data_IF_505181112583
#
_entry.id   IF_505181112583
#
_cell.length_a   1.000
_cell.length_b   1.000
_cell.length_c   1.000
_cell.angle_alpha   90.00
_cell.angle_beta   90.00
_cell.angle_gamma   90.00
#
_symmetry.space_group_name_H-M   'P 1'
#
loop_
_entity.id
_entity.type
_entity.pdbx_description
1 polymer ?
#
# COMPACT_ATOMS: atom_id res chain seq x y z
N UNK A 1 28.93 -15.60 -32.56
CA UNK A 1 29.27 -14.06 -32.37
C UNK A 1 28.30 -13.25 -31.16
N UNK A 2 29.30 -12.90 -30.03
CA UNK A 2 29.47 -12.83 -28.51
C UNK A 2 29.56 -11.15 -28.92
N UNK A 3 28.51 -10.37 -28.25
CA UNK A 3 28.48 -9.61 -28.45
C UNK A 3 28.33 -8.43 -26.11
N UNK A 4 29.54 -8.66 -25.75
CA UNK A 4 29.64 -8.57 -24.18
C UNK A 4 29.42 -7.04 -24.12
N UNK A 5 29.33 -6.71 -22.50
CA UNK A 5 28.68 -5.24 -22.28
C UNK A 5 30.26 -4.63 -22.01
N UNK A 6 30.48 -3.16 -22.44
CA UNK A 6 31.92 -2.92 -21.44
C UNK A 6 31.59 -2.20 -19.88
N UNK A 7 32.96 -2.37 -19.84
CA UNK A 7 32.73 -2.48 -18.05
C UNK A 7 33.52 -1.15 -17.41
N UNK A 8 33.17 -0.33 -16.48
CA UNK A 8 33.51 0.32 -15.07
C UNK A 8 34.98 0.33 -15.07
N UNK A 9 35.66 2.25 -14.91
CA UNK A 9 37.05 1.88 -15.11
C UNK A 9 37.74 2.24 -13.00
N UNK A 10 38.11 1.27 -13.13
CA UNK A 10 38.85 0.94 -11.52
C UNK A 10 39.33 2.23 -10.90
N UNK A 11 39.89 2.67 -10.12
CA UNK A 11 40.73 3.58 -8.76
C UNK A 11 42.31 3.24 -9.45
N UNK A 12 43.14 4.77 -8.66
CA UNK A 12 44.62 4.21 -9.05
C UNK A 12 44.75 4.86 -7.43
N UNK A 13 45.88 3.47 -7.60
CA UNK A 13 46.55 3.27 -5.97
C UNK A 13 47.52 4.16 -5.87
N UNK A 14 48.08 4.45 -4.98
CA UNK A 14 49.64 4.84 -4.61
C UNK A 14 49.71 5.54 -2.95
N UNK A 15 49.91 4.10 -2.44
CA UNK A 15 50.83 3.96 -1.36
C UNK A 15 52.03 4.40 -1.03
N UNK A 16 53.51 4.76 -0.46
CA UNK A 16 53.25 4.17 1.23
C UNK A 16 53.73 4.82 2.50
N UNK A 17 53.58 3.78 2.99
CA UNK A 17 54.36 4.35 4.82
C UNK A 17 55.51 4.15 5.03
N UNK A 18 55.11 4.60 6.20
CA UNK A 18 56.55 3.83 7.45
C UNK A 18 57.32 5.56 7.75
N UNK A 19 58.09 5.94 9.07
CA UNK A 19 57.68 5.45 10.16
C UNK A 19 58.43 6.52 11.48
N UNK A 20 58.13 6.32 12.89
CA UNK A 20 58.83 7.23 14.40
C UNK A 20 59.88 7.18 14.61
N UNK A 21 60.51 7.14 15.69
CA UNK A 21 59.93 8.38 16.84
C UNK A 21 61.24 9.17 17.39
N UNK A 22 60.83 9.72 18.49
CA UNK A 22 61.87 10.19 19.67
C UNK A 22 62.71 11.65 19.62
N UNK A 23 62.71 12.70 20.18
CA UNK A 23 62.17 13.08 21.74
C UNK A 23 62.72 14.01 22.42
N UNK A 24 62.17 14.57 23.68
CA UNK A 24 62.38 15.55 24.37
C UNK A 24 62.23 17.14 24.11
N UNK A 25 61.01 17.37 25.04
CA UNK A 25 61.45 18.57 26.29
C UNK A 25 59.63 19.47 26.62
N UNK A 26 59.80 19.74 28.09
CA UNK A 26 58.98 20.74 27.85
C UNK A 26 59.33 21.70 28.92
N UNK A 27 58.68 22.87 29.61
CA UNK A 27 57.14 23.35 29.58
C UNK A 27 57.63 24.90 28.88
N UNK A 28 56.05 25.44 28.99
CA UNK A 28 55.80 26.72 29.84
C UNK A 28 54.39 26.93 29.18
N UNK A 29 53.19 27.09 29.95
CA UNK A 29 52.43 27.96 30.07
C UNK A 29 51.96 29.08 29.38
N UNK A 30 50.59 28.91 28.79
CA UNK A 30 49.52 30.16 28.98
C UNK A 30 48.25 30.12 29.00
N UNK A 31 47.95 30.14 30.45
CA UNK A 31 46.26 29.97 30.13
C UNK A 31 45.73 31.08 29.31
N UNK A 32 44.74 30.73 28.32
CA UNK A 32 43.96 31.18 27.80
C UNK A 32 42.24 31.17 28.08
N UNK A 33 41.26 31.78 28.60
CA UNK A 33 40.15 31.36 29.59
C UNK A 33 39.47 30.63 28.36
N UNK A 34 39.08 29.20 28.84
CA UNK A 34 38.17 28.24 27.45
C UNK A 34 36.84 29.12 28.09
N UNK A 35 36.24 29.83 27.27
CA UNK A 35 35.12 30.48 27.21
C UNK A 35 34.19 28.92 26.78
N UNK A 36 33.66 28.68 27.64
CA UNK A 36 32.45 27.67 27.17
C UNK A 36 31.59 28.03 26.21
N UNK A 37 31.34 27.04 25.39
CA UNK A 37 30.68 26.97 24.14
C UNK A 37 29.06 27.11 24.61
N UNK A 38 28.51 28.23 25.28
CA UNK A 38 26.69 28.39 25.13
C UNK A 38 25.71 26.94 25.28
N UNK A 39 25.32 26.68 26.71
CA UNK A 39 24.19 25.77 26.55
C UNK A 39 23.20 26.30 25.68
N UNK A 40 23.08 27.83 24.82
CA UNK A 40 21.72 28.11 24.00
C UNK A 40 21.77 27.40 22.80
N UNK A 41 22.02 26.05 22.72
CA UNK A 41 21.89 24.94 21.72
C UNK A 41 20.76 24.00 22.24
N UNK A 42 20.55 24.20 23.60
CA UNK A 42 19.35 23.31 23.96
C UNK A 42 18.00 24.53 24.60
N UNK A 43 18.56 25.54 24.33
CA UNK A 43 17.43 26.55 24.99
C UNK A 43 16.39 26.97 23.72
N UNK A 44 16.11 26.44 22.57
CA UNK A 44 15.08 25.73 21.81
C UNK A 44 14.68 24.70 21.73
N UNK A 45 14.80 23.76 22.74
CA UNK A 45 13.85 22.58 23.09
C UNK A 45 12.59 23.07 23.03
N UNK A 46 12.02 23.46 22.65
CA UNK A 46 10.23 23.18 23.14
C UNK A 46 9.84 22.20 23.90
N UNK A 47 9.38 22.51 25.07
CA UNK A 47 8.95 21.47 25.65
C UNK A 47 7.88 20.48 25.32
N UNK A 48 8.24 19.23 25.18
CA UNK A 48 7.13 18.55 25.03
C UNK A 48 5.59 18.68 25.43
N UNK A 49 4.67 19.24 24.41
CA UNK A 49 3.24 19.72 24.98
C UNK A 49 2.68 18.36 24.73
N UNK A 50 1.64 18.31 25.92
CA UNK A 50 0.70 16.89 26.01
C UNK A 50 -0.32 17.34 24.78
N UNK A 51 -0.45 18.68 24.83
CA UNK A 51 -1.67 18.77 23.53
C UNK A 51 -1.91 20.04 22.74
N UNK A 52 -2.59 20.69 21.74
CA UNK A 52 -2.83 21.97 21.21
C UNK A 52 -4.20 21.36 20.19
N UNK A 53 -4.77 22.70 20.52
CA UNK A 53 -5.78 23.07 20.10
C UNK A 53 -5.98 24.33 18.73
N UNK A 54 -6.59 24.61 17.61
CA UNK A 54 -6.57 25.17 16.50
C UNK A 54 -7.48 25.36 16.12
N UNK A 55 -8.43 26.93 16.32
CA UNK A 55 -9.70 26.82 15.15
C UNK A 55 -8.76 27.51 13.97
N UNK A 56 -9.42 27.00 12.77
CA UNK A 56 -9.74 27.48 12.06
C UNK A 56 -10.17 28.81 11.15
N UNK A 57 -9.88 29.24 10.34
CA UNK A 57 -10.43 30.25 9.27
C UNK A 57 -12.13 29.72 8.63
N UNK A 58 -12.08 28.30 8.83
CA UNK A 58 -13.11 27.72 8.01
C UNK A 58 -14.24 27.26 9.40
N UNK A 59 -13.85 27.48 10.56
CA UNK A 59 -14.78 26.83 11.79
C UNK A 59 -14.54 25.80 12.03
N UNK A 60 -13.58 25.29 11.87
CA UNK A 60 -13.22 23.82 11.97
C UNK A 60 -12.11 23.82 12.91
N UNK A 61 -11.86 23.10 13.63
CA UNK A 61 -10.90 22.93 14.77
C UNK A 61 -9.86 21.35 14.45
N UNK A 62 -8.99 21.76 15.33
CA UNK A 62 -7.77 20.62 15.33
C UNK A 62 -7.47 20.49 16.65
N UNK A 63 -7.52 19.00 17.45
CA UNK A 63 -7.33 18.66 18.54
C UNK A 63 -5.61 17.54 18.31
N UNK A 64 -4.69 17.94 18.98
CA UNK A 64 -3.67 16.85 18.96
C UNK A 64 -3.58 16.68 20.72
N UNK A 65 -3.58 15.63 21.36
CA UNK A 65 -3.15 14.83 22.56
C UNK A 65 -2.30 13.87 22.29
N UNK A 66 -1.08 14.52 22.99
CA UNK A 66 0.00 13.38 23.28
C UNK A 66 -0.15 13.06 24.88
N UNK A 67 0.33 11.70 25.03
CA UNK A 67 -0.04 10.87 26.47
C UNK A 67 -1.06 9.61 26.48
N UNK A 68 -1.16 9.35 27.15
CA UNK A 68 -2.22 8.34 28.00
C UNK A 68 -1.11 6.91 27.25
N UNK A 69 -2.51 6.10 26.47
CA UNK A 69 -2.23 4.97 25.77
C UNK A 69 -2.10 5.26 24.54
N UNK A 70 -2.10 6.12 23.73
CA UNK A 70 -2.12 6.69 22.07
C UNK A 70 -2.06 8.02 22.08
N UNK A 71 -1.35 8.41 21.25
CA UNK A 71 -1.39 9.65 20.56
C UNK A 71 -1.87 10.06 19.25
N UNK A 72 -3.26 11.08 19.83
CA UNK A 72 -4.52 11.27 19.13
C UNK A 72 -4.58 12.74 18.36
N UNK A 73 -4.68 12.67 16.90
CA UNK A 73 -4.96 13.51 16.51
C UNK A 73 -6.57 13.74 15.66
N UNK A 74 -7.47 14.57 16.61
CA UNK A 74 -8.84 14.66 16.01
C UNK A 74 -9.46 16.23 14.91
N UNK A 75 -9.54 16.02 13.70
CA UNK A 75 -10.51 17.02 13.19
C UNK A 75 -11.52 17.21 13.12
N UNK A 76 -12.17 17.94 14.11
CA UNK A 76 -13.56 18.09 14.21
C UNK A 76 -14.46 19.44 12.76
N UNK A 77 -15.29 18.75 12.72
CA UNK A 77 -15.75 19.46 11.41
C UNK A 77 -16.70 21.17 12.62
N UNK A 78 -17.69 21.83 11.74
CA UNK A 78 -18.47 22.96 12.50
C UNK A 78 -18.84 22.62 13.62
N UNK A 79 -19.82 21.89 13.36
CA UNK A 79 -20.71 21.36 13.87
C UNK A 79 -20.54 20.62 15.29
N UNK A 80 -18.99 20.08 15.60
CA UNK A 80 -18.39 19.58 16.21
C UNK A 80 -18.16 17.83 15.90
N UNK A 81 -19.13 17.61 15.24
CA UNK A 81 -18.37 16.04 14.51
C UNK A 81 -17.26 15.96 14.04
N UNK A 82 -16.78 14.79 14.45
CA UNK A 82 -15.25 14.31 14.82
C UNK A 82 -15.27 13.90 12.66
N UNK A 83 -14.32 14.41 11.99
CA UNK A 83 -14.69 14.21 10.77
C UNK A 83 -13.06 13.46 10.33
N UNK A 84 -12.45 13.28 10.91
CA UNK A 84 -11.00 12.07 10.86
C UNK A 84 -10.46 12.46 12.36
N UNK A 85 -9.61 10.95 12.88
CA UNK A 85 -9.14 10.49 13.88
C UNK A 85 -8.51 10.09 13.20
N UNK A 86 -6.82 10.30 13.90
CA UNK A 86 -6.06 9.46 13.40
C UNK A 86 -5.09 9.19 15.42
N UNK A 87 -5.16 7.94 15.47
CA UNK A 87 -4.92 7.41 16.90
C UNK A 87 -3.81 6.06 16.51
N UNK A 88 -2.28 6.71 17.29
CA UNK A 88 -1.04 6.14 17.05
C UNK A 88 -1.07 5.49 18.04
N UNK A 89 -1.27 3.97 17.68
CA UNK A 89 -1.25 2.97 19.08
C UNK A 89 -0.37 2.35 18.81
N UNK A 90 0.31 1.44 20.08
CA UNK A 90 1.74 0.08 20.10
C UNK A 90 1.78 -0.43 18.42
N UNK A 91 0.40 -0.77 17.90
CA UNK A 91 -0.25 -1.89 16.92
C UNK A 91 0.23 -1.24 15.50
N UNK A 92 0.20 0.24 16.04
CA UNK A 92 0.11 1.71 14.64
C UNK A 92 -0.75 2.42 14.73
N UNK A 93 -1.00 3.33 13.26
CA UNK A 93 -2.14 4.32 13.56
C UNK A 93 -2.88 3.49 12.86
N UNK A 94 -4.03 4.03 13.50
CA UNK A 94 -5.49 3.79 13.52
C UNK A 94 -6.27 5.04 12.53
N UNK A 95 -6.46 5.46 11.47
CA UNK A 95 -7.54 6.06 10.92
C UNK A 95 -8.85 5.91 10.93
N UNK A 96 -9.96 6.87 11.11
CA UNK A 96 -11.25 6.87 11.21
C UNK A 96 -11.77 8.18 10.39
N UNK A 97 -12.19 8.01 9.51
CA UNK A 97 -13.21 8.98 8.61
C UNK A 97 -14.47 9.09 8.80
N UNK A 98 -15.29 10.07 9.60
CA UNK A 98 -16.86 9.98 9.59
C UNK A 98 -17.41 11.30 8.73
N UNK A 99 -17.94 11.79 7.49
CA UNK A 99 -18.23 12.85 6.68
C UNK A 99 -19.39 11.57 6.24
N UNK A 100 -19.86 13.31 5.57
CA UNK A 100 -20.94 13.03 4.14
C UNK A 100 -20.35 12.08 2.93
N UNK A 101 -19.36 12.36 2.68
CA UNK A 101 -18.13 12.08 1.62
C UNK A 101 -17.07 11.70 1.92
N UNK A 102 -16.17 11.07 1.35
CA UNK A 102 -14.79 10.68 1.45
C UNK A 102 -14.32 10.13 -0.12
N UNK A 103 -13.41 10.89 -0.65
CA UNK A 103 -12.69 10.81 -2.05
C UNK A 103 -11.29 10.55 -1.41
N UNK A 104 -10.96 9.58 -2.55
CA UNK A 104 -9.22 8.91 -2.86
C UNK A 104 -9.24 9.02 -3.93
N UNK A 105 -7.81 10.38 -4.70
CA UNK A 105 -7.84 10.24 -5.50
C UNK A 105 -6.04 10.20 -5.49
N UNK A 106 -5.35 9.63 -6.63
CA UNK A 106 -4.26 9.00 -6.87
C UNK A 106 -3.70 9.99 -8.49
N UNK A 107 -3.03 10.66 -8.66
CA UNK A 107 -2.53 11.12 -9.90
C UNK A 107 -1.80 10.19 -10.69
N UNK A 108 -1.48 9.09 -10.52
CA UNK A 108 -0.55 7.52 -11.01
C UNK A 108 -1.26 6.43 -10.38
N UNK A 109 -1.16 6.29 -8.83
CA UNK A 109 -1.58 4.84 -8.40
C UNK A 109 -2.44 5.13 -6.97
N UNK A 110 -2.94 4.54 -6.68
CA UNK A 110 -3.51 4.02 -5.45
C UNK A 110 -3.60 2.60 -5.18
N UNK A 111 -2.74 1.97 -3.91
CA UNK A 111 -2.53 0.72 -3.85
C UNK A 111 -3.05 0.56 -2.49
N UNK A 112 -4.05 -1.12 -2.26
CA UNK A 112 -4.39 -1.11 -0.87
C UNK A 112 -3.54 -2.85 0.02
N UNK A 113 -2.92 -2.86 0.73
CA UNK A 113 -2.04 -3.82 1.17
C UNK A 113 -2.53 -4.37 2.44
N UNK A 114 -3.54 -5.38 2.64
CA UNK A 114 -3.20 -5.68 4.04
C UNK A 114 -3.68 -7.21 4.11
N UNK A 115 -3.25 -8.01 5.73
CA UNK A 115 -3.70 -8.97 5.52
C UNK A 115 -5.67 -9.55 5.13
N UNK A 116 -6.31 -8.36 5.51
CA UNK A 116 -7.83 -8.33 5.36
C UNK A 116 -7.91 -6.68 4.85
N UNK A 117 -8.75 -6.79 3.56
CA UNK A 117 -9.66 -5.27 2.89
C UNK A 117 -11.13 -5.74 3.35
N UNK A 118 -11.90 -5.50 3.71
CA UNK A 118 -13.48 -5.07 3.80
C UNK A 118 -13.78 -3.79 2.88
N UNK A 119 -14.76 -4.08 2.05
CA UNK A 119 -15.87 -3.23 1.80
C UNK A 119 -17.24 -3.13 1.55
N UNK A 120 -17.75 -2.01 2.62
CA UNK A 120 -19.03 -2.64 2.85
C UNK A 120 -20.01 -1.36 2.08
N UNK A 121 -21.15 -1.41 1.13
CA UNK A 121 -22.03 -0.17 0.82
C UNK A 121 -23.50 -0.80 1.06
N UNK A 122 -24.15 0.05 1.76
CA UNK A 122 -25.29 0.09 2.29
C UNK A 122 -26.64 0.00 1.00
N UNK A 123 -26.51 0.44 0.05
CA UNK A 123 -27.16 0.62 -0.96
C UNK A 123 -26.46 0.55 -2.32
N UNK A 124 -25.23 0.80 -2.79
CA UNK A 124 -25.04 0.15 -3.71
C UNK A 124 -23.25 0.34 -3.70
N UNK A 125 -22.34 0.05 -4.39
CA UNK A 125 -21.38 -0.36 -4.76
C UNK A 125 -20.58 -0.48 -6.16
N UNK A 126 -20.31 0.96 -6.90
CA UNK A 126 -19.82 0.30 -8.37
C UNK A 126 -17.59 0.63 -8.32
N UNK A 127 -17.68 -0.53 -9.27
CA UNK A 127 -17.03 -0.47 -10.01
C UNK A 127 -16.20 0.08 -11.22
N UNK A 128 -15.79 0.82 -11.65
CA UNK A 128 -15.93 1.08 -13.13
C UNK A 128 -14.17 1.21 -13.54
N UNK A 129 -14.14 1.03 -14.54
CA UNK A 129 -12.54 1.45 -15.19
C UNK A 129 -12.48 1.77 -16.67
N UNK A 130 -11.97 2.95 -17.22
CA UNK A 130 -11.98 2.92 -18.54
C UNK A 130 -10.79 2.33 -19.15
N UNK A 131 -9.91 1.07 -18.76
CA UNK A 131 -9.50 0.88 -19.47
C UNK A 131 -9.55 -1.00 -19.20
N UNK A 132 -8.86 -1.92 -18.74
CA UNK A 132 -8.85 -3.01 -17.85
C UNK A 132 -9.11 -3.49 -16.49
N UNK A 133 -9.80 -4.31 -16.10
CA UNK A 133 -9.81 -4.45 -14.77
C UNK A 133 -9.55 -5.77 -14.67
N UNK A 134 -8.45 -6.46 -14.11
CA UNK A 134 -8.02 -7.75 -13.50
C UNK A 134 -8.17 -7.79 -12.06
N UNK A 135 -8.96 -9.18 -11.74
CA UNK A 135 -9.14 -9.93 -10.83
C UNK A 135 -8.66 -10.85 -10.56
N UNK A 136 -7.52 -11.24 -9.59
CA UNK A 136 -6.58 -12.11 -9.57
C UNK A 136 -6.89 -12.96 -8.41
N UNK A 137 -7.42 -14.29 -7.73
CA UNK A 137 -7.72 -14.77 -6.66
C UNK A 137 -7.02 -16.42 -6.50
N UNK A 138 -6.09 -16.46 -5.49
CA UNK A 138 -5.13 -17.33 -5.39
C UNK A 138 -6.11 -18.54 -4.56
N UNK A 139 -6.91 -18.30 -3.85
CA UNK A 139 -8.01 -19.12 -3.39
C UNK A 139 -9.16 -18.93 -3.51
N UNK A 140 -10.39 -18.72 -3.56
CA UNK A 140 -11.81 -19.04 -3.52
C UNK A 140 -12.35 -17.86 -3.95
N UNK A 141 -12.87 -17.44 -5.17
CA UNK A 141 -13.98 -16.30 -5.25
C UNK A 141 -15.63 -16.94 -4.77
N UNK A 142 -15.85 -16.44 -3.69
CA UNK A 142 -17.57 -16.45 -3.59
C UNK A 142 -18.48 -15.42 -3.88
N UNK A 143 -19.75 -15.69 -4.48
CA UNK A 143 -20.45 -14.43 -4.78
C UNK A 143 -21.76 -14.84 -4.89
N UNK A 144 -22.09 -14.07 -3.81
CA UNK A 144 -23.92 -14.58 -3.22
C UNK A 144 -24.32 -13.24 -3.88
N UNK A 145 -25.88 -13.60 -4.65
CA UNK A 145 -26.35 -12.04 -5.41
C UNK A 145 -28.05 -12.63 -4.91
N UNK A 146 -28.76 -11.63 -4.35
CA UNK A 146 -30.44 -12.17 -3.61
C UNK A 146 -31.17 -11.28 -4.64
N UNK A 147 -30.21 -11.10 -6.19
CA UNK A 147 -31.22 -10.32 -6.79
C UNK A 147 -31.16 -11.09 -8.31
N UNK A 148 -30.62 -10.12 -9.26
CA UNK A 148 -30.06 -10.41 -10.54
C UNK A 148 -28.44 -10.21 -10.83
N UNK A 149 -28.04 -11.34 -11.37
CA UNK A 149 -27.13 -11.42 -11.70
C UNK A 149 -27.00 -10.94 -13.51
N UNK A 150 -25.83 -10.07 -13.92
CA UNK A 150 -25.31 -9.90 -15.13
C UNK A 150 -24.24 -9.93 -15.64
N UNK A 151 -23.80 -10.18 -17.11
CA UNK A 151 -22.57 -10.08 -17.30
C UNK A 151 -22.70 -9.76 -18.83
N UNK A 152 -22.62 -8.19 -19.35
CA UNK A 152 -22.76 -8.28 -20.48
C UNK A 152 -21.15 -7.75 -21.37
N UNK A 153 -20.90 -8.63 -21.73
CA UNK A 153 -19.47 -8.35 -22.23
C UNK A 153 -19.49 -8.71 -24.31
N UNK A 154 -18.88 -8.19 -25.04
CA UNK A 154 -18.48 -8.93 -26.56
C UNK A 154 -18.22 -10.28 -26.27
N UNK A 155 -17.33 -10.73 -25.38
CA UNK A 155 -16.90 -12.12 -25.09
C UNK A 155 -16.90 -12.58 -23.79
N UNK A 156 -17.67 -13.65 -23.51
CA UNK A 156 -17.13 -14.15 -21.99
C UNK A 156 -16.83 -15.60 -22.16
N UNK A 157 -15.78 -15.76 -21.51
CA UNK A 157 -14.84 -17.55 -21.41
C UNK A 157 -14.78 -17.78 -19.67
N UNK A 158 -15.52 -18.89 -19.76
CA UNK A 158 -15.45 -19.41 -18.41
C UNK A 158 -14.88 -21.02 -18.48
N UNK A 159 -13.59 -21.06 -17.79
CA UNK A 159 -13.00 -22.61 -17.50
C UNK A 159 -12.52 -23.17 -16.21
N UNK A 160 -12.76 -24.18 -16.50
CA UNK A 160 -12.30 -25.13 -15.38
C UNK A 160 -11.12 -25.62 -15.51
N UNK A 161 -9.51 -25.68 -15.52
CA UNK A 161 -8.90 -26.45 -15.68
C UNK A 161 -8.51 -27.95 -15.12
N UNK A 162 -8.66 -27.75 -13.36
CA UNK A 162 -8.86 -29.35 -12.86
C UNK A 162 -10.20 -29.60 -12.53
N UNK A 163 -11.18 -28.87 -12.49
CA UNK A 163 -12.62 -29.09 -11.54
C UNK A 163 -13.56 -29.56 -12.68
N UNK A 164 -14.47 -29.01 -12.53
CA UNK A 164 -15.58 -28.38 -13.91
C UNK A 164 -16.35 -27.06 -13.43
N UNK A 165 -17.00 -26.54 -14.52
CA UNK A 165 -17.90 -25.50 -14.44
C UNK A 165 -19.29 -26.03 -13.90
N UNK A 166 -19.74 -25.74 -13.10
CA UNK A 166 -21.28 -26.37 -13.02
C UNK A 166 -22.07 -25.21 -12.86
N UNK A 167 -23.16 -25.14 -13.66
CA UNK A 167 -24.33 -24.59 -14.21
C UNK A 167 -25.89 -25.18 -13.36
N UNK A 168 -26.07 -24.59 -11.74
CA UNK A 168 -27.55 -25.58 -11.69
C UNK A 168 -28.40 -24.47 -11.67
N UNK A 169 -29.72 -24.60 -12.10
CA UNK A 169 -30.68 -23.74 -11.94
C UNK A 169 -32.18 -24.58 -11.16
N UNK A 170 -32.70 -24.12 -10.44
CA UNK A 170 -33.99 -24.45 -10.36
C UNK A 170 -35.24 -24.26 -11.00
N UNK A 171 -35.18 -23.94 -11.82
CA UNK A 171 -35.79 -23.38 -12.77
C UNK A 171 -35.19 -23.66 -14.66
N UNK A 172 -35.74 -23.18 -15.48
CA UNK A 172 -34.77 -23.48 -16.59
C UNK A 172 -33.45 -22.53 -16.89
N UNK A 173 -32.93 -23.05 -17.88
CA UNK A 173 -31.27 -22.77 -18.28
C UNK A 173 -31.66 -22.68 -19.53
N UNK A 174 -31.34 -21.18 -20.18
CA UNK A 174 -31.87 -21.09 -21.25
C UNK A 174 -30.69 -20.88 -22.13
N UNK A 175 -30.11 -21.42 -23.27
CA UNK A 175 -28.94 -21.13 -24.41
C UNK A 175 -29.82 -20.77 -25.53
N UNK A 176 -29.24 -19.03 -25.80
CA UNK A 176 -29.74 -18.88 -27.28
C UNK A 176 -28.25 -18.61 -27.81
N UNK A 177 -27.99 -19.28 -29.12
CA UNK A 177 -26.69 -18.96 -29.99
C UNK A 177 -26.94 -19.76 -31.52
N UNK A 178 -26.52 -19.28 -32.27
CA UNK A 178 -25.97 -19.99 -33.16
C UNK A 178 -25.28 -21.49 -33.28
N UNK A 179 -24.32 -21.57 -32.53
CA UNK A 179 -24.51 -22.69 -32.58
C UNK A 179 -23.74 -22.42 -30.25
N UNK A 180 -24.45 -24.35 -30.45
CA UNK A 180 -23.77 -24.91 -29.16
C UNK A 180 -23.17 -26.13 -29.14
N UNK A 181 -21.73 -25.96 -28.26
CA UNK A 181 -21.05 -27.43 -28.70
C UNK A 181 -21.24 -27.82 -27.51
N UNK A 182 -21.38 -28.92 -27.08
CA UNK A 182 -21.75 -30.42 -25.79
C UNK A 182 -21.51 -31.48 -26.25
N UNK A 183 -20.00 -31.19 -25.58
CA UNK A 183 -18.69 -32.72 -25.23
C UNK A 183 -18.45 -33.03 -27.07
N UNK A 184 -17.69 -31.85 -27.06
CA UNK A 184 -16.47 -31.88 -28.48
C UNK A 184 -14.86 -32.37 -27.93
N UNK A 185 -14.18 -33.24 -28.16
CA UNK A 185 -13.19 -34.23 -27.21
C UNK A 185 -11.73 -33.47 -27.67
N UNK A 186 -10.61 -33.58 -27.38
CA UNK A 186 -10.33 -33.38 -25.66
C UNK A 186 -9.64 -31.83 -25.45
N UNK A 187 -9.88 -31.63 -24.08
CA UNK A 187 -8.98 -30.86 -23.22
C UNK A 187 -8.30 -29.72 -24.12
N UNK A 188 -8.87 -28.48 -24.13
CA UNK A 188 -8.29 -27.04 -23.97
C UNK A 188 -7.11 -27.26 -23.54
N UNK A 189 -5.85 -26.92 -24.60
CA UNK A 189 -4.80 -26.74 -23.72
C UNK A 189 -4.64 -25.64 -22.45
N UNK A 190 -4.35 -25.79 -21.30
CA UNK A 190 -4.42 -24.71 -20.16
C UNK A 190 -4.05 -23.12 -20.98
N UNK A 191 -4.95 -22.31 -20.59
CA UNK A 191 -4.33 -20.80 -21.36
C UNK A 191 -3.31 -20.45 -20.55
N UNK A 192 -1.97 -19.89 -21.50
CA UNK A 192 -0.45 -19.76 -21.03
C UNK A 192 -0.48 -19.41 -19.88
N UNK A 193 -1.56 -18.41 -19.37
CA UNK A 193 -1.80 -17.65 -17.87
C UNK A 193 -2.09 -18.75 -17.06
N UNK A 194 -2.80 -19.68 -17.14
CA UNK A 194 -2.77 -20.99 -15.98
C UNK A 194 -1.26 -21.73 -15.63
N UNK A 195 -1.31 -21.73 -14.23
CA UNK A 195 -0.66 -22.94 -13.42
C UNK A 195 -0.19 -23.72 -14.41
N UNK A 196 -1.11 -24.29 -14.55
CA UNK A 196 -1.08 -25.65 -15.72
C UNK A 196 -0.05 -25.29 -16.43
N UNK A 197 -0.22 -24.26 -17.31
CA UNK A 197 1.03 -24.07 -18.48
C UNK A 197 2.29 -23.80 -18.39
N UNK A 198 2.42 -23.13 -16.64
CA UNK A 198 3.77 -22.77 -16.40
C UNK A 198 4.02 -23.77 -16.41
N UNK A 199 4.02 -24.61 -15.21
CA UNK A 199 4.31 -26.42 -15.13
C UNK A 199 4.53 -27.26 -15.97
N UNK A 200 4.21 -27.10 -17.04
CA UNK A 200 4.28 -27.70 -18.36
C UNK A 200 5.78 -26.99 -19.12
N UNK A 201 6.25 -26.48 -18.92
CA UNK A 201 7.40 -25.58 -19.46
C UNK A 201 8.67 -25.46 -18.73
N UNK A 202 8.68 -26.39 -17.50
CA UNK A 202 9.61 -26.68 -17.01
C UNK A 202 9.84 -28.31 -16.64
N UNK A 203 9.38 -29.33 -17.17
CA UNK A 203 10.03 -30.63 -17.65
C UNK A 203 10.65 -30.59 -19.16
#
# INVERSE_FOLDING_TARGET
>A
MADEPPAAPAPSAGEPLRAAPHQHAAPHQHAAPHQDPTPALLAHVEAPREGADVTLTSGRRYEITAGGAADRLVIRGRRGEVVLRIEVTDAGPVLSFSGAELELSGARRIALAAPEVEVRADHALTLASGGSLHEHVTGDRHATIGGTARTEAAAVAVQASEGHVEVLAMRKIALDAERIGLNDNPTPEPFPWSRLARDAEDD
#
